data_IF_907230085753
#
_entry.id   IF_907230085753
#
_cell.length_a   1.000
_cell.length_b   1.000
_cell.length_c   1.000
_cell.angle_alpha   90.00
_cell.angle_beta   90.00
_cell.angle_gamma   90.00
#
_symmetry.space_group_name_H-M   'P 1'
#
loop_
_entity.id
_entity.type
_entity.pdbx_description
1 polymer ?
#
# COMPACT_ATOMS: atom_id res chain seq x y z
N UNK A 1 -9.62 -2.94 -20.54
CA UNK A 1 -10.61 -3.08 -19.51
C UNK A 1 -10.95 -4.54 -19.54
N UNK A 2 -11.04 -4.93 -18.38
CA UNK A 2 -10.97 -6.20 -18.39
C UNK A 2 -12.82 -6.42 -17.15
N UNK A 3 -13.31 -7.32 -17.61
CA UNK A 3 -14.99 -7.79 -17.24
C UNK A 3 -14.71 -8.56 -15.48
N UNK A 4 -14.94 -7.95 -14.90
CA UNK A 4 -15.01 -9.05 -13.65
C UNK A 4 -16.17 -8.82 -13.20
N UNK A 5 -16.99 -10.11 -12.73
CA UNK A 5 -18.51 -10.62 -12.01
C UNK A 5 -17.85 -11.33 -10.90
N UNK A 6 -18.84 -10.31 -9.58
CA UNK A 6 -18.51 -11.19 -8.20
C UNK A 6 -19.97 -10.81 -7.41
N UNK A 7 -20.08 -11.70 -6.86
CA UNK A 7 -21.06 -11.81 -5.83
C UNK A 7 -20.75 -11.18 -4.48
N UNK A 8 -21.02 -10.16 -4.08
CA UNK A 8 -21.20 -9.03 -2.87
C UNK A 8 -22.39 -9.17 -2.24
N UNK A 9 -21.98 -9.43 -0.67
CA UNK A 9 -23.23 -9.01 0.21
C UNK A 9 -24.11 -7.84 -0.23
N UNK A 10 -25.30 -7.91 0.20
CA UNK A 10 -26.27 -6.82 -0.56
C UNK A 10 -26.14 -5.79 0.41
N UNK A 11 -25.71 -5.42 1.90
CA UNK A 11 -25.31 -4.49 2.73
C UNK A 11 -24.10 -3.96 2.56
N UNK A 12 -23.16 -4.60 2.09
CA UNK A 12 -22.09 -4.09 1.34
C UNK A 12 -22.34 -3.46 0.04
N UNK A 13 -22.90 -3.85 -0.48
CA UNK A 13 -23.22 -3.40 -1.97
C UNK A 13 -24.20 -1.73 -2.09
N UNK A 14 -25.35 -2.05 -1.15
CA UNK A 14 -25.72 -0.83 -0.54
C UNK A 14 -24.88 0.28 -0.34
N UNK A 15 -24.51 0.06 0.72
CA UNK A 15 -23.30 0.94 1.31
C UNK A 15 -22.49 1.27 0.32
N UNK A 16 -21.63 0.73 -0.48
CA UNK A 16 -21.00 0.89 -1.51
C UNK A 16 -21.16 1.91 -2.16
N UNK A 17 -23.06 1.24 -3.06
CA UNK A 17 -23.14 2.63 -4.01
C UNK A 17 -23.93 4.09 -3.42
N UNK A 18 -24.11 4.35 -2.28
CA UNK A 18 -24.81 5.52 -1.62
C UNK A 18 -23.20 6.50 -1.57
N UNK A 19 -22.23 5.47 -1.20
CA UNK A 19 -20.79 6.67 -0.68
C UNK A 19 -20.02 6.86 -2.31
N UNK A 20 -20.59 6.06 -3.12
CA UNK A 20 -19.97 6.00 -4.06
C UNK A 20 -20.73 7.39 -5.41
N UNK A 21 -21.93 7.12 -5.00
CA UNK A 21 -23.06 8.28 -5.34
C UNK A 21 -22.37 9.73 -4.99
N UNK A 22 -22.15 9.58 -3.58
CA UNK A 22 -21.41 10.49 -2.82
C UNK A 22 -20.42 11.20 -3.19
N UNK A 23 -19.34 10.60 -3.50
CA UNK A 23 -17.99 10.88 -3.63
C UNK A 23 -17.97 11.53 -5.23
N UNK A 24 -18.87 10.65 -5.91
CA UNK A 24 -18.49 10.72 -8.12
C UNK A 24 -19.87 11.29 -8.57
N UNK A 25 -20.65 11.89 -7.90
CA UNK A 25 -22.10 12.73 -8.00
C UNK A 25 -23.05 11.99 -8.59
N UNK A 26 -23.24 10.35 -8.72
CA UNK A 26 -24.01 9.92 -9.26
C UNK A 26 -24.54 9.50 -10.84
N UNK A 27 -23.28 10.14 -11.43
CA UNK A 27 -23.31 10.31 -13.10
C UNK A 27 -22.92 8.45 -13.69
N UNK A 28 -23.33 8.89 -14.93
CA UNK A 28 -23.02 7.73 -15.54
C UNK A 28 -21.30 7.11 -15.58
N UNK A 29 -21.18 5.77 -15.10
CA UNK A 29 -19.87 5.59 -15.24
C UNK A 29 -19.36 5.65 -13.81
N UNK A 30 -20.39 5.78 -12.61
CA UNK A 30 -19.45 6.14 -11.07
C UNK A 30 -19.46 5.15 -10.54
N UNK A 31 -20.12 4.47 -10.95
CA UNK A 31 -19.39 3.12 -9.69
C UNK A 31 -18.55 2.18 -10.77
N UNK A 32 -17.80 2.20 -12.17
CA UNK A 32 -17.05 1.43 -12.54
C UNK A 32 -15.87 2.61 -11.96
N UNK A 33 -15.75 3.62 -12.03
CA UNK A 33 -15.02 4.42 -11.30
C UNK A 33 -14.77 4.31 -9.77
N UNK A 34 -15.49 4.41 -8.72
CA UNK A 34 -15.31 3.58 -7.10
C UNK A 34 -15.44 2.27 -7.54
N UNK A 35 -15.30 1.33 -7.77
CA UNK A 35 -14.58 0.21 -8.14
C UNK A 35 -13.63 -0.22 -8.51
N UNK A 36 -13.24 0.64 -9.35
CA UNK A 36 -11.54 0.88 -9.98
C UNK A 36 -10.36 1.55 -8.89
N UNK A 37 -10.85 3.02 -8.32
CA UNK A 37 -9.82 2.95 -7.28
C UNK A 37 -9.95 2.47 -6.19
N UNK A 38 -11.05 1.53 -5.75
CA UNK A 38 -11.11 0.31 -4.67
C UNK A 38 -10.29 -0.34 -4.79
N UNK A 39 -10.49 -1.02 -6.36
CA UNK A 39 -9.39 -2.24 -6.13
C UNK A 39 -8.05 -1.67 -6.37
N UNK A 40 -7.75 -0.29 -6.85
CA UNK A 40 -6.15 0.16 -6.56
C UNK A 40 -5.64 0.22 -5.32
N UNK A 41 -6.22 0.83 -4.69
CA UNK A 41 -6.16 1.17 -3.21
C UNK A 41 -6.29 0.23 -2.56
N UNK A 42 -6.65 -1.01 -2.48
CA UNK A 42 -6.60 -2.08 -1.75
C UNK A 42 -4.91 -2.72 -2.24
N UNK A 43 -4.97 -2.94 -4.06
CA UNK A 43 -3.55 -3.27 -4.19
C UNK A 43 -2.21 -2.86 -3.68
N UNK A 44 -2.85 -1.29 -3.17
CA UNK A 44 -1.27 -0.35 -2.95
C UNK A 44 -1.13 -0.63 -1.02
N UNK A 45 -2.49 -0.98 -0.60
CA UNK A 45 -2.37 -1.24 0.88
C UNK A 45 -1.81 -2.50 0.81
N UNK A 46 -2.16 -3.87 -0.09
CA UNK A 46 -1.73 -5.13 0.39
C UNK A 46 -0.08 -5.25 -0.24
N UNK A 47 0.50 -3.82 -0.92
CA UNK A 47 1.98 -4.00 -1.50
C UNK A 47 2.57 -3.18 -0.33
N UNK A 48 1.80 -2.15 0.51
CA UNK A 48 2.69 -1.54 1.79
C UNK A 48 2.74 -2.11 2.58
N UNK A 49 1.70 -3.35 3.29
CA UNK A 49 2.00 -3.82 4.31
C UNK A 49 2.94 -5.27 3.95
N UNK A 50 3.17 -5.76 3.03
CA UNK A 50 4.09 -6.77 2.42
C UNK A 50 5.50 -6.31 2.67
N UNK A 51 5.71 -4.74 2.30
CA UNK A 51 6.75 -3.76 2.23
C UNK A 51 7.28 -3.87 3.68
N UNK A 52 6.36 -3.47 4.26
CA UNK A 52 6.57 -3.11 5.81
C UNK A 52 6.79 -3.92 6.54
N UNK A 53 6.27 -5.83 6.34
CA UNK A 53 6.64 -7.06 6.70
C UNK A 53 8.13 -7.29 6.06
N UNK A 54 8.58 -7.18 5.36
CA UNK A 54 10.35 -7.39 4.84
C UNK A 54 10.59 -6.23 5.88
N UNK A 55 10.75 -4.76 6.00
CA UNK A 55 11.89 -4.12 6.42
C UNK A 55 12.05 -4.44 8.02
N UNK A 56 10.46 -4.95 8.31
CA UNK A 56 10.66 -5.25 10.01
C UNK A 56 11.72 -6.72 9.96
N UNK A 57 11.45 -7.67 9.32
CA UNK A 57 12.41 -8.55 9.35
C UNK A 57 13.95 -8.61 8.83
N UNK A 58 14.16 -7.16 8.15
CA UNK A 58 15.41 -6.65 7.70
C UNK A 58 16.09 -6.32 9.16
N UNK A 59 15.34 -5.52 9.55
CA UNK A 59 15.39 -4.43 11.18
C UNK A 59 16.01 -5.67 12.27
N UNK A 60 14.91 -6.73 11.95
CA UNK A 60 15.58 -8.09 12.97
C UNK A 60 16.47 -8.70 13.16
N UNK A 61 16.95 -9.18 11.27
CA UNK A 61 18.18 -9.71 11.38
C UNK A 61 19.18 -8.86 11.93
N UNK A 62 19.11 -7.68 11.65
CA UNK A 62 20.35 -6.77 12.24
C UNK A 62 21.37 -6.72 11.12
N UNK A 63 22.11 -5.70 11.04
CA UNK A 63 23.13 -5.78 10.00
C UNK A 63 24.61 -5.48 11.11
N UNK A 64 25.88 -6.54 9.92
CA UNK A 64 26.73 -6.91 10.56
C UNK A 64 27.64 -5.83 9.73
N UNK A 65 28.23 -4.32 10.32
CA UNK A 65 28.55 -3.66 9.82
C UNK A 65 30.36 -3.99 9.63
N UNK A 66 30.87 -5.19 9.87
CA UNK A 66 32.28 -5.48 10.21
C UNK A 66 33.23 -4.73 11.07
N UNK A 67 33.88 -5.20 11.39
CA UNK A 67 35.23 -4.59 12.30
C UNK A 67 35.33 -2.67 12.02
N UNK A 68 35.04 -1.79 13.36
CA UNK A 68 34.95 -0.49 13.33
C UNK A 68 36.65 -0.41 13.28
N UNK A 69 37.02 0.17 11.52
CA UNK A 69 37.82 0.81 11.04
C UNK A 69 38.82 1.50 11.78
N UNK A 70 38.15 3.15 12.40
CA UNK A 70 38.16 4.00 13.11
C UNK A 70 38.08 4.40 14.29
N UNK A 71 38.59 4.94 15.23
CA UNK A 71 38.16 4.72 16.43
C UNK A 71 37.58 6.23 16.83
N UNK A 72 38.14 7.53 15.99
CA UNK A 72 37.50 8.62 16.33
C UNK A 72 37.36 9.10 14.89
N UNK A 73 36.78 9.99 14.44
CA UNK A 73 36.30 11.09 13.36
C UNK A 73 37.16 11.70 12.70
N UNK A 74 38.44 12.15 13.66
CA UNK A 74 39.48 12.62 12.56
C UNK A 74 40.06 11.44 11.79
N UNK A 75 40.33 10.62 12.36
CA UNK A 75 40.96 9.47 12.10
C UNK A 75 39.91 8.82 10.38
N UNK A 76 39.07 9.49 10.28
CA UNK A 76 38.24 9.12 8.70
C UNK A 76 38.52 9.66 7.98
N UNK A 77 39.26 11.68 8.28
CA UNK A 77 38.91 12.23 7.26
C UNK A 77 40.64 12.52 6.74
N UNK A 78 41.33 11.98 7.62
CA UNK A 78 42.87 12.67 7.13
C UNK A 78 43.47 12.03 6.01
N UNK A 79 42.77 11.89 5.01
CA UNK A 79 43.59 11.63 3.68
C UNK A 79 44.41 12.31 2.88
#
# INVERSE_FOLDING_TARGET
MGTITVNVKDEVEKEFRAVAVIIHGGRKGYLEKAVTESMQKWINEKKQEKIAEMELKLLEKGFNFGKKLYGTREELHDR
#
